data_IF_710594638641
#
_entry.id   IF_710594638641
#
_cell.length_a   1.000
_cell.length_b   1.000
_cell.length_c   1.000
_cell.angle_alpha   90.00
_cell.angle_beta   90.00
_cell.angle_gamma   90.00
#
_symmetry.space_group_name_H-M   'P 1'
#
loop_
_entity.id
_entity.type
_entity.pdbx_description
1 polymer ?
#
# COMPACT_ATOMS: atom_id res chain seq x y z
N UNK A 1 18.10 -0.05 -4.33
CA UNK A 1 18.67 -1.44 -4.27
C UNK A 1 19.20 -1.97 -2.76
N UNK A 2 20.18 -1.20 -2.24
CA UNK A 2 20.73 -1.06 -1.14
C UNK A 2 19.73 -0.53 0.18
N UNK A 3 18.88 0.19 -0.42
CA UNK A 3 17.66 0.92 0.42
C UNK A 3 16.32 0.21 0.61
N UNK A 4 15.81 -0.74 -0.08
CA UNK A 4 15.03 -1.96 -0.40
C UNK A 4 15.24 -3.08 0.73
N UNK A 5 16.33 -3.46 1.18
CA UNK A 5 16.54 -4.29 1.88
C UNK A 5 16.68 -4.07 3.69
N UNK A 6 16.38 -2.36 3.28
CA UNK A 6 15.73 -2.31 5.30
C UNK A 6 13.93 -2.71 5.35
N UNK A 7 13.14 -2.86 4.22
CA UNK A 7 12.08 -3.08 4.04
C UNK A 7 11.41 -4.02 3.93
N UNK A 8 10.29 -4.47 4.26
CA UNK A 8 9.79 -5.90 4.09
C UNK A 8 9.43 -6.37 2.88
N UNK A 9 8.78 -4.96 2.38
CA UNK A 9 8.35 -5.47 0.87
C UNK A 9 8.15 -4.19 -0.36
N UNK A 10 9.10 -4.03 -1.14
CA UNK A 10 8.38 -2.95 -2.08
C UNK A 10 7.71 -3.25 -3.25
N UNK A 11 6.81 -2.11 -3.28
CA UNK A 11 5.90 -2.06 -4.16
C UNK A 11 6.13 -0.84 -5.06
N UNK A 12 6.27 -1.58 -6.87
CA UNK A 12 6.67 -0.36 -7.79
C UNK A 12 5.27 -0.54 -8.64
N UNK A 13 4.63 0.82 -8.66
CA UNK A 13 3.82 1.25 -9.57
C UNK A 13 4.15 1.93 -10.67
N UNK A 14 3.42 1.10 -11.75
CA UNK A 14 3.74 1.51 -13.19
C UNK A 14 1.88 1.92 -14.00
N UNK A 15 2.89 2.82 -15.43
CA UNK A 15 1.20 2.74 -15.96
C UNK A 15 1.62 2.26 -17.60
N UNK A 16 2.93 1.41 -17.49
CA UNK A 16 3.39 0.69 -18.53
C UNK A 16 2.33 -0.69 -18.87
N UNK A 17 2.46 -0.70 -20.31
CA UNK A 17 1.04 -2.10 -20.38
C UNK A 17 2.26 -2.97 -20.76
N UNK A 18 1.99 -4.30 -19.43
CA UNK A 18 2.73 -5.58 -19.36
C UNK A 18 1.81 -6.40 -20.85
N UNK A 19 2.80 -7.25 -21.67
CA UNK A 19 2.28 -8.85 -22.01
C UNK A 19 1.17 -10.01 -21.90
N UNK A 20 0.81 -10.43 -22.33
CA UNK A 20 -0.24 -10.96 -21.87
C UNK A 20 -1.02 -10.87 -20.95
N UNK A 21 -1.14 -9.69 -20.70
CA UNK A 21 -2.82 -9.36 -19.76
C UNK A 21 -2.15 -9.51 -18.87
N UNK A 22 -0.77 -9.73 -18.04
CA UNK A 22 -0.75 -9.53 -16.88
C UNK A 22 -0.67 -8.09 -16.18
N UNK A 23 -0.53 -8.14 -14.85
CA UNK A 23 -1.23 -6.72 -14.26
C UNK A 23 -0.15 -6.54 -13.42
N UNK A 24 0.45 -7.54 -13.01
CA UNK A 24 1.94 -7.51 -11.66
C UNK A 24 2.31 -8.74 -11.75
N UNK A 25 3.29 -8.44 -10.80
CA UNK A 25 4.30 -9.66 -10.58
C UNK A 25 5.32 -8.82 -9.66
N UNK A 26 5.60 -10.62 -9.42
CA UNK A 26 5.81 -10.82 -7.59
C UNK A 26 7.24 -11.59 -7.47
N UNK A 27 7.95 -11.49 -6.68
CA UNK A 27 8.89 -13.04 -6.00
C UNK A 27 8.71 -13.17 -5.22
N UNK A 28 8.61 -14.86 -5.23
CA UNK A 28 7.90 -15.93 -4.39
C UNK A 28 9.03 -16.04 -3.28
N UNK A 29 8.89 -16.74 -1.76
CA UNK A 29 9.53 -17.22 -1.42
C UNK A 29 10.52 -18.77 -1.59
N UNK A 30 9.80 -19.41 -2.50
CA UNK A 30 10.21 -20.93 -2.99
C UNK A 30 9.44 -20.75 -4.42
N UNK A 31 10.48 -21.54 -5.37
CA UNK A 31 11.55 -22.18 -4.98
C UNK A 31 12.78 -20.96 -4.63
N UNK A 32 12.77 -20.04 -5.02
CA UNK A 32 13.62 -18.69 -5.23
C UNK A 32 13.54 -18.12 -4.05
N UNK A 33 14.42 -17.73 -3.02
CA UNK A 33 14.56 -16.90 -2.26
C UNK A 33 14.42 -15.21 -2.46
N UNK A 34 12.88 -15.40 -2.64
CA UNK A 34 12.07 -13.85 -2.73
C UNK A 34 11.15 -13.72 -1.54
N UNK A 35 10.27 -12.52 -1.99
CA UNK A 35 9.35 -12.47 -1.07
C UNK A 35 9.44 -11.56 -0.17
N UNK A 36 8.61 -11.64 1.23
CA UNK A 36 8.51 -10.49 2.18
C UNK A 36 9.98 -10.99 3.24
N UNK A 37 11.03 -10.04 3.35
CA UNK A 37 11.83 -10.01 4.02
C UNK A 37 13.02 -10.83 3.02
N UNK A 38 13.09 -10.66 2.03
CA UNK A 38 14.05 -11.19 1.11
C UNK A 38 15.46 -10.52 1.26
N UNK A 39 16.74 -10.82 1.82
CA UNK A 39 18.43 -10.49 1.72
C UNK A 39 18.24 -10.11 0.54
N UNK A 40 18.75 -9.25 0.04
CA UNK A 40 19.71 -8.71 -1.71
C UNK A 40 20.53 -10.00 -1.94
N UNK A 41 20.95 -10.92 -2.57
CA UNK A 41 21.58 -11.70 -3.61
C UNK A 41 22.52 -10.31 -4.22
N UNK A 42 23.94 -11.11 -3.73
CA UNK A 42 24.69 -9.89 -4.85
C UNK A 42 24.47 -8.67 -4.49
N UNK A 43 23.76 -8.19 -5.80
CA UNK A 43 23.14 -6.44 -6.03
C UNK A 43 22.03 -6.64 -6.26
N UNK A 44 21.33 -7.89 -6.17
CA UNK A 44 19.43 -8.09 -6.84
C UNK A 44 18.86 -7.92 -5.64
N UNK A 45 17.72 -7.08 -5.72
CA UNK A 45 16.71 -6.90 -4.57
C UNK A 45 15.28 -8.01 -4.65
N UNK A 46 14.63 -8.80 -3.74
CA UNK A 46 14.09 -10.01 -4.15
C UNK A 46 12.68 -9.70 -3.12
N UNK A 47 12.72 -8.51 -2.57
CA UNK A 47 11.86 -8.19 -1.96
C UNK A 47 10.96 -7.37 -2.49
N UNK A 48 10.44 -7.35 -3.68
CA UNK A 48 9.89 -6.58 -4.44
C UNK A 48 9.05 -7.14 -5.53
N UNK A 49 7.59 -6.31 -5.54
CA UNK A 49 6.87 -6.65 -6.70
C UNK A 49 6.41 -5.71 -7.79
N UNK A 50 5.73 -5.38 -8.68
CA UNK A 50 5.55 -4.19 -9.70
C UNK A 50 4.08 -4.41 -10.22
N UNK A 51 3.38 -3.33 -9.82
CA UNK A 51 1.73 -3.63 -11.16
C UNK A 51 1.87 -2.59 -11.64
N UNK A 52 0.92 -3.04 -12.65
CA UNK A 52 0.62 -2.00 -13.89
C UNK A 52 -0.89 -0.67 -13.19
N UNK A 53 -1.35 0.12 -13.90
CA UNK A 53 -2.23 0.87 -13.67
C UNK A 53 -2.89 0.83 -15.43
N UNK A 54 -2.10 0.31 -16.11
CA UNK A 54 -2.58 -0.20 -17.52
C UNK A 54 -2.68 -1.33 -17.90
N UNK A 55 -4.04 -1.74 -18.44
CA UNK A 55 -4.41 -3.27 -19.44
C UNK A 55 -3.12 -3.04 -20.62
N UNK A 56 -2.78 -4.28 -21.22
CA UNK A 56 -2.45 -4.35 -22.01
C UNK A 56 -2.49 -3.83 -23.52
N UNK A 57 -4.20 -3.32 -23.51
CA UNK A 57 -4.53 -2.85 -24.58
C UNK A 57 -4.31 -0.83 -24.11
N UNK A 58 -3.25 -0.41 -23.39
CA UNK A 58 -3.65 0.85 -23.31
C UNK A 58 -4.59 1.47 -22.05
N UNK A 59 -5.66 0.60 -21.61
CA UNK A 59 -6.65 1.62 -20.97
C UNK A 59 -6.23 1.46 -19.58
N UNK A 60 -6.61 2.36 -18.93
CA UNK A 60 -6.79 2.50 -17.23
C UNK A 60 -7.41 1.45 -16.50
N UNK A 61 -6.56 0.85 -15.84
CA UNK A 61 -7.21 -0.30 -14.89
C UNK A 61 -8.16 0.32 -13.94
N UNK A 62 -9.23 0.13 -13.58
CA UNK A 62 -10.17 0.18 -12.56
C UNK A 62 -9.74 0.09 -11.57
N UNK A 63 -9.91 0.82 -10.35
CA UNK A 63 -9.28 0.89 -9.23
C UNK A 63 -9.22 -0.08 -8.04
N UNK A 64 -10.46 -1.09 -8.20
CA UNK A 64 -10.69 -1.99 -7.24
C UNK A 64 -9.79 -3.21 -8.04
N UNK A 65 -9.64 -3.32 -9.43
CA UNK A 65 -8.82 -4.25 -9.73
C UNK A 65 -7.63 -3.93 -9.59
N UNK A 66 -7.06 -2.76 -9.41
CA UNK A 66 -5.40 -2.49 -9.29
C UNK A 66 -5.90 -2.59 -7.87
N UNK A 67 -6.70 -2.15 -6.83
CA UNK A 67 -6.22 -2.64 -5.78
C UNK A 67 -5.85 -4.16 -5.12
N UNK A 68 -6.82 -4.81 -5.93
CA UNK A 68 -6.97 -6.56 -5.50
C UNK A 68 -5.65 -7.24 -6.35
N UNK A 69 -5.06 -6.63 -7.51
CA UNK A 69 -4.13 -6.78 -7.84
C UNK A 69 -2.83 -7.21 -6.99
N UNK A 70 -2.93 -5.48 -6.47
CA UNK A 70 -1.99 -5.24 -5.60
C UNK A 70 -2.17 -6.29 -4.44
N UNK A 71 -3.03 -6.78 -4.16
CA UNK A 71 -3.07 -7.85 -2.94
C UNK A 71 -2.92 -9.09 -3.21
N UNK A 72 -3.18 -9.02 -4.44
CA UNK A 72 -2.22 -10.72 -4.76
C UNK A 72 -1.18 -10.73 -5.50
N UNK A 73 -0.16 -9.87 -5.87
CA UNK A 73 1.25 -9.93 -6.04
C UNK A 73 1.73 -9.58 -4.40
N UNK A 74 1.10 -9.45 -3.47
CA UNK A 74 1.56 -9.70 -2.04
C UNK A 74 1.34 -10.86 -1.56
N UNK A 75 0.06 -11.52 -1.69
CA UNK A 75 -0.10 -12.98 -1.27
C UNK A 75 1.25 -13.86 -2.02
N UNK A 76 0.96 -13.48 -3.31
CA UNK A 76 3.10 -14.27 -3.69
C UNK A 76 3.96 -14.06 -2.95
N UNK A 77 4.57 -12.63 -2.70
CA UNK A 77 5.30 -12.28 -1.58
C UNK A 77 5.17 -13.03 -0.69
N UNK A 78 3.78 -13.08 0.19
CA UNK A 78 3.89 -14.20 1.36
C UNK A 78 3.60 -15.21 0.99
N UNK A 79 4.11 -16.05 -0.15
CA UNK A 79 4.16 -17.72 -0.58
C UNK A 79 2.75 -17.97 -1.14
N UNK A 80 2.00 -18.04 -1.20
CA UNK A 80 0.60 -17.82 -1.74
C UNK A 80 0.84 -19.03 -3.32
N UNK A 81 0.17 -19.29 -3.64
CA UNK A 81 0.18 -20.10 -4.93
C UNK A 81 -1.18 -19.60 -5.29
N UNK A 82 -1.60 -19.61 -6.43
CA UNK A 82 -2.73 -19.72 -7.38
C UNK A 82 -4.09 -20.69 -6.82
N UNK A 83 -4.93 -19.79 -6.40
CA UNK A 83 -6.13 -20.76 -6.26
C UNK A 83 -7.03 -21.62 -7.26
N UNK A 84 -6.55 -22.60 -7.37
CA UNK A 84 -6.72 -23.63 -8.62
C UNK A 84 -7.99 -24.98 -8.45
N UNK A 85 -8.04 -24.99 -7.06
CA UNK A 85 -9.11 -25.90 -6.44
C UNK A 85 -10.39 -25.29 -6.38
N UNK A 86 -11.63 -25.89 -6.52
CA UNK A 86 -12.68 -25.96 -6.59
C UNK A 86 -13.23 -25.00 -5.35
N UNK A 87 -12.82 -25.58 -4.26
CA UNK A 87 -12.50 -24.99 -2.88
C UNK A 87 -12.35 -23.37 -2.64
N UNK A 88 -11.23 -23.20 -3.30
CA UNK A 88 -10.37 -22.00 -3.53
C UNK A 88 -10.67 -21.08 -4.36
N UNK A 89 -10.99 -21.45 -5.46
CA UNK A 89 -11.19 -20.52 -7.07
C UNK A 89 -12.30 -19.34 -6.25
N UNK A 90 -12.32 -17.98 -7.09
CA UNK A 90 -12.71 -17.08 -6.80
C UNK A 90 -12.44 -16.20 -5.58
N UNK A 91 -11.33 -16.63 -4.77
CA UNK A 91 -10.66 -15.40 -3.75
C UNK A 91 -9.35 -15.25 -4.32
N UNK A 92 -8.84 -13.76 -3.84
CA UNK A 92 -7.66 -12.69 -4.42
C UNK A 92 -6.52 -13.77 -5.36
N UNK A 93 -6.47 -15.14 -4.60
CA UNK A 93 -5.16 -15.48 -5.38
C UNK A 93 -5.73 -16.39 -6.62
N UNK A 94 -7.35 -16.07 -7.09
CA UNK A 94 -7.33 -17.03 -8.16
C UNK A 94 -6.72 -16.08 -9.51
N UNK A 95 -5.86 -17.19 -10.34
CA UNK A 95 -5.38 -16.56 -11.72
C UNK A 95 -6.11 -16.14 -12.42
N UNK A 96 -7.40 -15.09 -12.28
CA UNK A 96 -8.14 -14.77 -13.08
C UNK A 96 -8.85 -13.67 -12.47
N UNK A 97 -8.86 -12.12 -12.92
CA UNK A 97 -9.36 -11.15 -12.19
C UNK A 97 -10.82 -11.17 -12.75
N UNK A 98 -11.75 -11.21 -11.55
CA UNK A 98 -13.08 -10.80 -11.80
C UNK A 98 -14.05 -9.47 -11.96
N UNK A 99 -14.94 -9.07 -12.66
CA UNK A 99 -15.30 -7.97 -13.12
C UNK A 99 -16.23 -7.14 -11.86
N UNK A 100 -16.80 -7.59 -10.94
CA UNK A 100 -17.41 -6.71 -10.31
C UNK A 100 -17.02 -6.72 -9.06
N UNK A 101 -16.10 -7.63 -8.72
CA UNK A 101 -15.75 -7.59 -7.15
C UNK A 101 -16.66 -7.61 -6.10
N UNK A 102 -18.26 -7.64 -6.55
CA UNK A 102 -19.02 -7.58 -5.59
C UNK A 102 -19.46 -8.71 -4.66
N UNK A 103 -18.72 -10.24 -4.41
CA UNK A 103 -18.38 -10.76 -3.40
C UNK A 103 -17.28 -10.56 -2.61
N UNK A 104 -18.14 -10.79 -1.59
CA UNK A 104 -16.53 -10.62 -0.26
C UNK A 104 -15.26 -11.56 -1.12
N UNK A 105 -15.91 -12.21 -1.34
CA UNK A 105 -14.66 -13.68 -1.79
C UNK A 105 -13.62 -13.06 -2.83
N UNK A 106 -14.19 -12.35 -3.78
CA UNK A 106 -13.11 -11.93 -4.57
C UNK A 106 -12.11 -10.99 -4.03
N UNK A 107 -12.74 -10.02 -3.01
CA UNK A 107 -11.64 -9.49 -2.12
C UNK A 107 -10.98 -9.70 -0.46
N UNK A 108 -11.21 -11.55 -0.17
CA UNK A 108 -10.47 -11.93 0.40
C UNK A 108 -9.46 -13.23 -0.19
N UNK A 109 -8.58 -13.57 0.86
CA UNK A 109 -8.05 -14.78 0.87
C UNK A 109 -8.70 -16.09 1.00
N UNK A 110 -8.40 -17.21 0.19
CA UNK A 110 -9.11 -18.60 0.53
C UNK A 110 -8.36 -19.25 1.90
N UNK A 111 -8.90 -20.31 2.26
CA UNK A 111 -8.25 -20.73 3.13
C UNK A 111 -7.19 -21.40 2.66
N UNK A 112 -6.67 -22.00 1.57
CA UNK A 112 -6.09 -22.45 0.53
C UNK A 112 -4.58 -21.30 0.72
N UNK A 113 -5.48 -20.21 0.37
CA UNK A 113 -4.20 -19.22 0.53
C UNK A 113 -3.36 -19.02 1.96
N UNK A 114 -3.95 -18.89 2.90
CA UNK A 114 -4.24 -18.57 4.74
C UNK A 114 -3.03 -19.71 4.63
N UNK A 115 -3.33 -21.19 4.87
CA UNK A 115 -2.40 -22.11 5.06
C UNK A 115 -1.37 -22.11 4.54
N UNK A 116 -0.88 -20.91 3.46
CA UNK A 116 0.26 -21.32 2.46
C UNK A 116 0.93 -20.14 3.21
N UNK A 117 0.48 -18.72 3.08
CA UNK A 117 0.91 -17.80 4.15
C UNK A 117 1.45 -18.25 5.11
N UNK A 118 0.72 -18.42 6.08
CA UNK A 118 1.15 -19.02 7.65
C UNK A 118 2.36 -19.23 7.85
N UNK A 119 2.86 -20.49 7.67
CA UNK A 119 4.04 -20.98 7.13
C UNK A 119 5.78 -19.88 6.92
N UNK A 120 5.14 -19.27 6.03
CA UNK A 120 6.23 -18.00 5.43
C UNK A 120 6.27 -16.66 6.68
N UNK A 121 5.01 -16.25 7.23
CA UNK A 121 5.16 -15.52 8.22
C UNK A 121 6.27 -16.00 9.29
N UNK A 122 6.51 -17.36 9.78
CA UNK A 122 6.79 -17.83 10.60
C UNK A 122 7.85 -18.05 10.51
N UNK A 123 8.81 -18.28 9.09
CA UNK A 123 9.82 -18.53 9.07
C UNK A 123 10.98 -16.96 8.44
N UNK A 124 10.20 -16.36 7.70
CA UNK A 124 10.85 -15.09 7.21
C UNK A 124 10.47 -13.54 8.15
N UNK A 125 9.57 -13.71 8.81
CA UNK A 125 9.32 -12.49 9.42
C UNK A 125 9.96 -11.73 10.73
N UNK A 126 11.58 -11.73 10.34
CA UNK A 126 12.83 -11.60 10.90
C UNK A 126 12.63 -9.85 10.66
N UNK A 127 11.69 -9.23 9.83
CA UNK A 127 11.79 -7.74 9.47
C UNK A 127 10.89 -7.08 9.81
N UNK A 128 9.40 -7.92 10.39
CA UNK A 128 8.34 -7.45 11.14
C UNK A 128 8.61 -6.55 12.02
N UNK A 129 8.29 -5.80 12.65
CA UNK A 129 7.93 -4.56 13.37
C UNK A 129 6.81 -5.02 13.94
N UNK A 130 6.74 -4.67 15.32
CA UNK A 130 5.22 -4.99 16.17
C UNK A 130 4.77 -3.48 16.22
N UNK A 131 3.61 -3.38 15.50
CA UNK A 131 2.86 -2.33 15.56
C UNK A 131 3.07 -1.33 16.39
N UNK A 132 3.99 -0.49 16.81
CA UNK A 132 4.36 -0.09 17.87
C UNK A 132 4.10 1.39 18.02
N UNK A 133 3.61 2.31 16.92
CA UNK A 133 3.47 3.64 16.89
C UNK A 133 2.89 3.90 15.61
N UNK A 134 2.17 4.92 15.38
CA UNK A 134 1.23 5.80 14.33
C UNK A 134 2.71 6.49 13.68
N UNK A 135 3.10 6.25 12.36
CA UNK A 135 4.33 6.39 11.39
C UNK A 135 4.31 8.06 10.86
N UNK A 136 3.86 9.46 11.18
CA UNK A 136 4.38 10.75 10.42
C UNK A 136 5.25 10.11 9.18
N UNK A 137 4.53 10.73 8.42
CA UNK A 137 4.98 10.88 6.74
C UNK A 137 4.57 9.59 5.72
N UNK A 138 3.89 8.92 6.46
CA UNK A 138 3.36 8.00 5.54
C UNK A 138 2.15 8.19 4.75
N UNK A 139 1.78 9.75 4.97
CA UNK A 139 0.59 9.98 4.44
C UNK A 139 -0.66 9.51 4.76
N UNK A 140 -0.52 8.78 5.90
CA UNK A 140 -1.85 7.85 6.42
C UNK A 140 -2.00 8.86 7.70
N UNK A 141 -3.79 8.74 8.37
CA UNK A 141 -3.61 9.78 9.28
C UNK A 141 -4.08 8.51 10.48
N UNK A 142 -3.23 8.50 11.10
CA UNK A 142 -3.00 7.42 12.34
C UNK A 142 -3.13 8.10 14.07
N UNK A 143 -3.62 7.14 15.01
CA UNK A 143 -3.85 7.49 15.86
C UNK A 143 -3.09 8.97 16.68
N UNK A 144 -3.32 9.70 17.49
CA UNK A 144 -2.58 10.99 17.62
C UNK A 144 -1.64 11.80 16.61
N UNK A 145 -2.42 11.66 15.55
CA UNK A 145 -2.12 12.12 14.27
C UNK A 145 -3.19 13.18 14.12
N UNK A 146 -2.74 14.72 13.82
CA UNK A 146 -4.02 15.89 12.89
C UNK A 146 -4.33 15.70 11.64
N UNK A 147 -2.80 15.44 10.94
CA UNK A 147 -2.84 15.46 9.32
C UNK A 147 -1.50 14.72 9.07
N UNK A 148 -1.18 13.93 8.21
CA UNK A 148 0.16 13.53 7.26
C UNK A 148 0.21 13.78 5.82
N UNK A 149 1.36 14.77 5.53
CA UNK A 149 1.25 15.36 4.08
C UNK A 149 1.97 14.52 3.33
N UNK A 150 2.78 13.68 4.39
CA UNK A 150 3.44 12.49 3.45
C UNK A 150 5.15 13.05 3.83
N UNK A 151 6.16 12.79 2.72
CA UNK A 151 7.37 13.37 2.43
C UNK A 151 7.89 14.26 2.93
N UNK A 152 8.71 15.16 3.94
CA UNK A 152 8.91 16.12 4.39
C UNK A 152 8.61 17.38 3.12
N UNK A 153 9.81 17.02 2.40
CA UNK A 153 10.00 17.70 0.88
C UNK A 153 8.34 18.05 0.39
N UNK A 154 7.83 17.35 -0.08
CA UNK A 154 6.63 17.28 -0.92
C UNK A 154 6.00 17.86 0.22
N UNK A 155 5.60 17.66 1.76
CA UNK A 155 4.85 18.14 2.49
C UNK A 155 4.92 20.18 2.44
N UNK A 156 6.28 20.37 2.57
CA UNK A 156 6.51 21.47 3.23
C UNK A 156 5.98 22.48 1.70
N UNK A 157 5.84 21.55 0.28
CA UNK A 157 5.84 22.53 -1.12
C UNK A 157 4.06 22.02 -1.01
N UNK A 158 3.49 21.42 -0.90
CA UNK A 158 1.93 20.77 -1.19
C UNK A 158 0.75 21.09 -0.63
N UNK A 159 1.52 20.65 0.98
CA UNK A 159 0.90 20.97 2.28
C UNK A 159 1.37 21.79 3.57
N UNK A 160 1.55 23.09 2.99
CA UNK A 160 1.64 23.98 4.52
C UNK A 160 0.60 23.88 5.93
N UNK A 161 -0.01 23.22 5.79
CA UNK A 161 -1.49 23.08 7.12
C UNK A 161 -0.70 22.32 7.97
N UNK A 162 0.11 20.94 7.20
CA UNK A 162 0.55 19.79 8.19
C UNK A 162 2.21 20.04 8.73
N UNK A 163 2.82 20.20 9.84
CA UNK A 163 3.94 19.76 9.96
C UNK A 163 4.44 18.65 9.25
N UNK A 164 5.56 18.71 8.66
CA UNK A 164 6.05 17.27 8.28
C UNK A 164 6.73 16.58 9.23
N UNK A 165 7.27 15.21 9.08
CA UNK A 165 8.46 14.85 10.18
C UNK A 165 9.00 15.13 10.56
N UNK A 166 9.80 15.63 9.98
CA UNK A 166 11.26 16.36 10.61
C UNK A 166 11.52 17.87 10.83
N UNK A 167 9.83 18.23 11.38
CA UNK A 167 9.85 19.47 11.61
C UNK A 167 9.88 19.72 13.45
N UNK A 168 11.09 21.35 13.72
CA UNK A 168 11.40 21.30 15.09
C UNK A 168 10.11 21.55 16.11
N UNK A 169 8.95 21.19 15.47
CA UNK A 169 7.77 21.04 16.31
C UNK A 169 7.12 19.98 16.46
N UNK A 170 5.93 19.88 16.50
CA UNK A 170 4.88 18.69 16.95
C UNK A 170 4.98 18.08 15.36
N UNK A 171 5.11 17.14 14.80
CA UNK A 171 5.37 16.32 13.49
C UNK A 171 3.81 15.83 13.57
N UNK A 172 2.97 15.98 12.04
CA UNK A 172 1.90 15.27 11.69
C UNK A 172 1.07 16.37 12.73
N UNK A 173 0.62 17.32 13.02
CA UNK A 173 0.29 18.13 13.53
C UNK A 173 0.15 19.37 12.63
N UNK A 174 -1.30 20.35 12.95
CA UNK A 174 -1.70 21.06 12.21
C UNK A 174 -0.76 22.42 12.40
N UNK A 175 -0.09 22.90 11.65
CA UNK A 175 1.41 23.64 11.82
C UNK A 175 0.40 25.40 12.26
N UNK A 176 0.01 25.08 13.39
CA UNK A 176 -0.16 26.30 14.14
C UNK A 176 0.37 27.56 14.14
N UNK A 177 1.79 27.01 13.80
CA UNK A 177 3.00 28.60 14.07
C UNK A 177 2.73 29.58 12.61
N UNK A 178 2.16 28.66 11.34
CA UNK A 178 1.90 29.85 9.97
C UNK A 178 0.51 30.67 10.57
N UNK A 179 -0.37 30.31 11.60
CA UNK A 179 -2.00 30.70 11.53
C UNK A 179 -2.73 29.81 10.96
N UNK A 180 -2.36 28.36 10.80
CA UNK A 180 -3.34 27.23 10.61
C UNK A 180 -3.86 26.67 11.71
N UNK A 181 -5.61 26.57 11.09
CA UNK A 181 -6.47 26.46 12.41
C UNK A 181 -7.10 24.56 12.40
N UNK A 182 -7.09 23.99 11.47
CA UNK A 182 -7.01 23.12 11.01
C UNK A 182 -6.44 22.15 9.81
N UNK A 183 -6.47 21.12 9.83
CA UNK A 183 -6.09 20.49 8.34
C UNK A 183 -7.52 19.98 7.39
N UNK A 184 -7.48 19.68 6.04
CA UNK A 184 -8.77 19.26 5.42
C UNK A 184 -9.07 17.83 5.78
N UNK A 185 -7.80 17.09 6.04
CA UNK A 185 -8.47 15.66 6.57
C UNK A 185 -8.78 15.21 7.44
N UNK A 186 -9.31 16.15 8.66
CA UNK A 186 -9.60 16.28 9.69
C UNK A 186 -11.46 16.36 9.74
N UNK A 187 -11.91 16.79 7.90
CA UNK A 187 -13.16 16.69 7.39
C UNK A 187 -13.64 17.99 6.87
N UNK A 188 -14.72 18.18 6.52
CA UNK A 188 -15.35 18.85 5.71
C UNK A 188 -15.47 20.53 6.00
N UNK A 189 -15.48 20.08 7.62
CA UNK A 189 -15.33 21.78 8.16
C UNK A 189 -14.08 22.56 8.52
N UNK A 190 -13.17 22.13 7.43
CA UNK A 190 -11.80 22.60 7.32
C UNK A 190 -11.43 23.19 6.13
N UNK A 191 -11.39 24.41 5.61
CA UNK A 191 -11.23 25.02 4.57
C UNK A 191 -10.05 24.72 3.75
N UNK A 192 -9.75 24.48 2.48
CA UNK A 192 -8.52 24.33 1.70
C UNK A 192 -7.29 25.22 2.29
N UNK A 193 -7.50 26.48 2.94
CA UNK A 193 -6.97 27.79 3.41
C UNK A 193 -6.85 27.70 4.44
N UNK A 194 -7.47 25.91 5.04
CA UNK A 194 -6.80 25.63 6.65
C UNK A 194 -7.23 26.36 7.64
N UNK A 195 -8.46 26.90 7.32
CA UNK A 195 -9.38 27.88 8.38
C UNK A 195 -10.61 26.49 8.47
N UNK A 196 -11.23 27.11 9.74
CA UNK A 196 -12.76 26.37 9.70
C UNK A 196 -13.37 27.02 9.19
N UNK A 197 -14.15 26.60 8.57
CA UNK A 197 -15.59 26.83 7.47
C UNK A 197 -16.56 27.44 7.89
N UNK A 198 -16.90 28.89 7.46
CA UNK A 198 -18.04 29.74 8.09
C UNK A 198 -19.41 29.48 8.23
N UNK A 199 -19.63 28.29 6.71
CA UNK A 199 -21.07 28.07 6.37
C UNK A 199 -20.23 26.55 6.14
N UNK A 200 -21.01 25.47 6.45
CA UNK A 200 -21.04 23.81 6.78
C UNK A 200 -21.90 23.48 5.39
N UNK A 201 -21.08 23.39 3.97
CA UNK A 201 -21.85 22.55 2.92
C UNK A 201 -23.23 21.47 3.66
N UNK A 202 -24.43 22.23 3.14
CA UNK A 202 -25.79 21.73 3.74
C UNK A 202 -25.30 20.16 3.24
N UNK A 203 -25.85 18.90 3.83
CA UNK A 203 -25.99 17.65 4.11
C UNK A 203 -26.96 17.62 3.03
#
# INVERSE_FOLDING_TARGET
YKELSKYCLGIQFTAQSFENKILGASFMPDPFPGGVCAKPIINNAFNILIVTSMTTRGHRVPQIILDTTVAHEIGHSFGSYHDITPNCFGYIMSPQTFNDHKSKKHITFSSCSKDQILPILVKKGSCFEPITSPFCGNGILEEGEECDCGVTLDCLQKDPCCNPRRARGLPCKVNKKQGFQCHPSQGRCCSKACTYAKDIPNV
#
